data_IF_068093380623
#
_entry.id   IF_068093380623
#
_cell.length_a   1.000
_cell.length_b   1.000
_cell.length_c   1.000
_cell.angle_alpha   90.00
_cell.angle_beta   90.00
_cell.angle_gamma   90.00
#
_symmetry.space_group_name_H-M   'P 1'
#
loop_
_entity.id
_entity.type
_entity.pdbx_description
1 polymer ?
#
# COMPACT_ATOMS: atom_id res chain seq x y z
N UNK A 1 -13.58 50.79 8.30
CA UNK A 1 -13.87 50.05 7.04
C UNK A 1 -12.71 49.29 6.63
N UNK A 2 -12.04 48.30 7.07
CA UNK A 2 -10.92 47.37 6.84
C UNK A 2 -11.42 46.19 7.50
N UNK A 3 -12.53 45.92 7.95
CA UNK A 3 -12.78 44.90 8.41
C UNK A 3 -13.63 43.88 7.17
N UNK A 4 -13.97 44.20 6.31
CA UNK A 4 -14.56 43.18 5.13
C UNK A 4 -13.51 42.36 4.48
N UNK A 5 -12.21 43.32 4.29
CA UNK A 5 -11.36 43.13 3.52
C UNK A 5 -10.54 41.40 3.49
N UNK A 6 -10.63 41.25 4.79
CA UNK A 6 -10.05 40.31 5.99
C UNK A 6 -10.82 38.78 5.34
N UNK A 7 -12.34 38.79 5.96
CA UNK A 7 -13.20 38.03 5.78
C UNK A 7 -13.73 37.10 4.29
N UNK A 8 -13.91 38.05 3.30
CA UNK A 8 -13.72 37.87 1.91
C UNK A 8 -12.66 37.16 1.30
N UNK A 9 -11.42 37.44 2.36
CA UNK A 9 -9.85 36.54 1.76
C UNK A 9 -10.01 35.38 2.28
N UNK A 10 -10.49 34.76 3.66
CA UNK A 10 -10.64 33.66 3.99
C UNK A 10 -11.59 32.69 3.78
N UNK A 11 -12.82 33.10 3.45
CA UNK A 11 -14.30 32.68 2.62
C UNK A 11 -13.66 32.36 1.23
N UNK A 12 -12.61 32.95 0.59
CA UNK A 12 -12.18 32.40 -1.19
C UNK A 12 -10.86 31.60 -0.48
N UNK A 13 -10.16 31.58 0.45
CA UNK A 13 -9.47 30.18 0.87
C UNK A 13 -9.75 29.10 1.26
N UNK A 14 -10.82 28.96 2.06
CA UNK A 14 -11.49 28.27 2.53
C UNK A 14 -12.15 27.33 1.40
N UNK A 15 -12.91 28.11 0.30
CA UNK A 15 -13.65 27.66 -0.87
C UNK A 15 -12.68 26.96 -1.79
N UNK A 16 -11.77 28.06 -1.98
CA UNK A 16 -10.22 27.33 -3.13
C UNK A 16 -10.16 25.67 -2.46
N UNK A 17 -9.99 25.65 -0.75
CA UNK A 17 -9.45 24.55 -0.40
C UNK A 17 -10.27 23.17 -0.25
N UNK A 18 -11.55 23.97 -0.03
CA UNK A 18 -12.79 22.48 -0.26
C UNK A 18 -12.72 22.17 -1.37
N UNK A 19 -12.73 22.63 -2.40
CA UNK A 19 -12.59 22.57 -4.54
C UNK A 19 -11.30 21.64 -4.14
N UNK A 20 -10.45 22.33 -3.67
CA UNK A 20 -8.81 21.05 -4.14
C UNK A 20 -9.15 19.88 -3.03
N UNK A 21 -9.63 19.68 -2.02
CA UNK A 21 -9.96 18.52 -1.39
C UNK A 21 -10.81 17.59 -1.90
N UNK A 22 -12.04 18.14 -2.78
CA UNK A 22 -12.85 17.28 -3.39
C UNK A 22 -12.39 16.97 -4.64
N UNK A 23 -11.14 16.69 -5.24
CA UNK A 23 -10.86 16.29 -6.35
C UNK A 23 -10.30 15.18 -6.19
N UNK A 24 -10.78 13.68 -4.94
CA UNK A 24 -10.32 12.92 -5.03
C UNK A 24 -11.94 12.32 -4.28
N UNK A 25 -12.26 11.33 -4.41
CA UNK A 25 -13.35 10.62 -3.41
C UNK A 25 -12.50 9.96 -2.62
N UNK A 26 -13.22 10.05 -1.06
CA UNK A 26 -12.74 9.19 -0.05
C UNK A 26 -12.09 8.23 -0.38
N UNK A 27 -13.17 7.34 -1.30
CA UNK A 27 -12.65 6.03 -1.60
C UNK A 27 -11.85 5.67 -2.80
N UNK A 28 -11.24 6.70 -3.35
CA UNK A 28 -9.97 6.36 -4.08
C UNK A 28 -8.89 6.91 -3.36
N UNK A 29 -8.69 8.00 -2.15
CA UNK A 29 -7.78 8.23 -1.52
C UNK A 29 -7.54 6.85 -0.62
N UNK A 30 -8.60 6.40 0.48
CA UNK A 30 -8.56 5.32 0.87
C UNK A 30 -7.47 3.64 0.08
N UNK A 31 -8.23 3.76 -1.22
CA UNK A 31 -7.63 3.43 -2.22
C UNK A 31 -6.04 3.12 -2.54
N UNK A 32 -5.70 4.38 -2.53
CA UNK A 32 -4.20 4.44 -2.64
C UNK A 32 -3.23 4.05 -1.75
N UNK A 33 -4.03 4.35 -0.30
CA UNK A 33 -3.18 4.54 0.70
C UNK A 33 -3.17 2.95 1.39
N UNK A 34 -4.18 2.12 1.15
CA UNK A 34 -4.19 0.78 1.25
C UNK A 34 -3.82 -0.16 0.35
N UNK A 35 -3.51 0.55 -1.06
CA UNK A 35 -3.01 -0.73 -1.98
C UNK A 35 -1.35 -1.20 -1.16
N UNK A 36 -1.30 0.16 -0.71
CA UNK A 36 0.42 -0.04 0.05
C UNK A 36 0.67 -0.90 1.11
N UNK A 37 -0.50 -1.07 1.84
CA UNK A 37 -0.32 -2.10 3.20
C UNK A 37 -0.91 -3.58 2.54
N UNK A 38 -2.26 -3.23 2.05
CA UNK A 38 -2.66 -4.81 1.30
C UNK A 38 -1.28 -5.64 0.62
N UNK A 39 -0.23 -4.90 0.31
CA UNK A 39 0.97 -5.29 -0.75
C UNK A 39 1.33 -6.40 0.32
N UNK A 40 1.79 -5.54 1.35
CA UNK A 40 2.85 -6.21 2.23
C UNK A 40 2.18 -7.67 3.18
N UNK A 41 0.91 -7.34 3.08
CA UNK A 41 -0.22 -8.89 3.33
C UNK A 41 0.50 -9.69 2.55
N UNK A 42 0.30 -10.32 1.22
CA UNK A 42 1.18 -11.20 0.73
C UNK A 42 2.25 -11.30 0.50
N UNK A 43 3.22 -10.71 0.74
CA UNK A 43 4.36 -11.14 0.52
C UNK A 43 5.45 -11.27 2.10
N UNK A 44 4.78 -10.45 2.71
CA UNK A 44 5.37 -10.18 4.81
C UNK A 44 5.21 -11.87 4.96
N UNK A 45 4.52 -12.29 5.42
CA UNK A 45 4.28 -13.76 5.88
C UNK A 45 4.97 -14.59 5.34
N UNK A 46 5.26 -14.93 3.91
CA UNK A 46 6.40 -15.61 3.42
C UNK A 46 7.56 -15.39 3.83
N UNK A 47 7.89 -14.68 3.66
CA UNK A 47 9.76 -13.74 4.28
C UNK A 47 9.76 -13.72 5.38
N UNK A 48 8.85 -14.12 6.24
CA UNK A 48 8.90 -13.53 7.83
C UNK A 48 8.81 -15.13 8.07
N UNK A 49 8.21 -16.11 7.69
CA UNK A 49 8.42 -17.69 7.80
C UNK A 49 9.72 -18.05 7.64
N UNK A 50 10.13 -17.70 6.15
CA UNK A 50 11.73 -18.35 5.93
C UNK A 50 12.44 -18.08 6.68
N UNK A 51 12.37 -16.52 7.69
CA UNK A 51 13.35 -16.17 7.85
C UNK A 51 13.18 -16.71 9.66
N UNK A 52 12.22 -16.60 10.08
CA UNK A 52 11.86 -17.24 11.51
C UNK A 52 11.15 -18.67 12.05
N UNK A 53 10.53 -19.25 10.72
CA UNK A 53 9.64 -20.16 10.84
C UNK A 53 8.25 -20.05 11.49
N UNK A 54 8.18 -21.20 12.33
CA UNK A 54 6.90 -21.55 12.78
C UNK A 54 6.25 -20.18 13.77
N UNK A 55 7.64 -19.69 14.35
CA UNK A 55 7.28 -18.35 15.02
C UNK A 55 6.73 -16.95 14.32
N UNK A 56 6.55 -16.91 12.63
CA UNK A 56 6.60 -15.83 11.96
C UNK A 56 4.72 -15.33 12.45
N UNK A 57 4.04 -15.93 12.29
CA UNK A 57 2.70 -15.90 12.75
C UNK A 57 2.42 -14.78 13.87
N UNK A 58 3.16 -15.41 15.06
CA UNK A 58 3.03 -14.13 16.24
C UNK A 58 3.70 -12.99 15.78
N UNK A 59 4.57 -12.87 15.44
CA UNK A 59 5.88 -11.96 15.05
C UNK A 59 4.59 -11.09 13.95
N UNK A 60 3.72 -11.78 13.39
CA UNK A 60 2.95 -10.22 12.37
C UNK A 60 1.89 -10.41 12.84
N UNK A 61 1.46 -10.79 14.08
CA UNK A 61 0.23 -10.47 15.32
C UNK A 61 0.80 -9.47 16.06
N UNK A 62 1.91 -9.84 16.71
CA UNK A 62 2.65 -8.23 17.60
C UNK A 62 2.54 -6.99 16.51
N UNK A 63 2.89 -7.32 15.57
CA UNK A 63 3.19 -6.00 14.27
C UNK A 63 1.78 -5.10 13.75
N UNK A 64 1.01 -6.48 13.63
CA UNK A 64 -0.80 -5.98 13.87
C UNK A 64 -1.33 -5.01 14.91
N UNK A 65 -0.92 -6.00 15.89
CA UNK A 65 -1.38 -4.94 17.16
C UNK A 65 -0.62 -3.59 17.05
N UNK A 66 0.80 -3.68 17.09
CA UNK A 66 1.75 -2.53 17.54
C UNK A 66 0.67 -1.62 16.30
N UNK A 67 0.54 -1.97 15.20
CA UNK A 67 -0.03 -0.97 14.22
C UNK A 67 -1.39 -0.38 14.44
N UNK A 68 -2.12 -0.88 15.31
CA UNK A 68 -3.66 -0.57 15.93
C UNK A 68 -3.42 0.52 17.09
N UNK A 69 -2.23 0.46 17.54
CA UNK A 69 -1.83 1.49 18.34
C UNK A 69 -1.91 3.07 17.53
N UNK A 70 -0.67 2.75 16.58
CA UNK A 70 -0.14 3.33 15.58
C UNK A 70 -1.10 4.59 14.72
N UNK A 71 -2.26 3.79 14.53
CA UNK A 71 -3.59 4.03 13.81
C UNK A 71 -4.36 5.26 14.85
N UNK A 72 -4.11 5.46 15.71
CA UNK A 72 -4.70 6.15 17.08
C UNK A 72 -4.15 7.17 17.20
N UNK A 73 -2.68 7.11 17.11
CA UNK A 73 -1.82 8.29 16.46
C UNK A 73 -2.00 9.46 15.40
N UNK A 74 -2.68 8.49 14.35
CA UNK A 74 -2.70 8.80 12.91
C UNK A 74 -4.34 9.72 12.90
N UNK A 75 -5.28 9.29 13.71
CA UNK A 75 -6.59 9.55 13.75
C UNK A 75 -6.89 10.93 14.58
N UNK A 76 -5.59 11.12 15.54
CA UNK A 76 -5.48 12.53 16.50
C UNK A 76 -4.79 13.56 15.94
N UNK A 77 -3.31 13.25 15.01
CA UNK A 77 -2.85 13.79 14.05
C UNK A 77 -3.47 14.82 13.21
N UNK A 78 -4.77 13.45 12.22
CA UNK A 78 -5.05 14.19 11.57
C UNK A 78 -6.49 15.12 12.15
N UNK A 79 -6.38 15.07 13.46
CA UNK A 79 -7.56 15.73 13.42
C UNK A 79 -7.38 17.88 14.28
N UNK A 80 -5.91 17.36 14.50
CA UNK A 80 -5.32 17.95 15.11
C UNK A 80 -4.50 19.73 13.70
N UNK A 81 -3.95 18.96 12.65
CA UNK A 81 -3.74 19.42 11.61
C UNK A 81 -4.70 19.76 10.73
N UNK A 82 -5.13 20.61 10.17
CA UNK A 82 -5.66 20.48 8.94
C UNK A 82 -4.83 20.57 7.31
N UNK A 83 -3.71 20.58 7.60
CA UNK A 83 -3.14 20.16 6.38
C UNK A 83 -1.20 19.97 6.68
N UNK A 84 -1.05 19.39 5.79
CA UNK A 84 0.43 19.02 6.64
C UNK A 84 0.37 17.47 6.48
N UNK A 85 1.53 17.15 5.41
CA UNK A 85 2.09 15.69 5.54
C UNK A 85 2.92 15.05 6.52
N UNK A 86 3.47 14.47 6.94
CA UNK A 86 3.92 13.61 7.88
C UNK A 86 5.25 14.70 8.38
N UNK A 87 5.83 15.25 7.50
CA UNK A 87 6.83 16.21 7.74
C UNK A 87 6.57 17.42 8.46
N UNK A 88 5.02 17.81 7.86
CA UNK A 88 4.49 19.22 8.91
C UNK A 88 4.67 18.94 9.94
N UNK A 89 3.32 17.88 10.27
CA UNK A 89 3.19 17.36 11.79
C UNK A 89 4.51 16.74 12.68
N UNK A 90 5.56 16.31 12.48
CA UNK A 90 6.99 15.89 12.67
C UNK A 90 7.24 17.44 12.90
N UNK A 91 7.56 18.13 12.39
CA UNK A 91 8.14 19.42 12.48
C UNK A 91 7.83 20.44 13.67
N UNK A 92 5.76 20.34 13.40
CA UNK A 92 5.50 21.13 14.17
C UNK A 92 5.63 20.48 15.95
N UNK A 93 5.81 19.31 15.99
CA UNK A 93 5.60 18.20 17.24
C UNK A 93 6.92 18.35 17.85
N UNK A 94 7.82 17.80 16.98
CA UNK A 94 9.33 17.69 17.59
C UNK A 94 10.18 18.00 16.97
N UNK A 95 10.15 19.22 16.42
CA UNK A 95 10.92 20.00 15.39
C UNK A 95 11.28 19.63 14.10
N UNK A 96 12.19 20.56 13.55
CA UNK A 96 12.69 20.40 12.22
C UNK A 96 13.70 19.23 12.03
N UNK A 97 14.23 19.00 12.60
CA UNK A 97 16.02 17.73 12.80
C UNK A 97 14.20 16.21 12.48
N UNK A 98 13.65 16.12 13.55
CA UNK A 98 13.10 14.99 13.46
C UNK A 98 11.95 14.78 12.68
N UNK A 99 11.79 15.94 11.99
CA UNK A 99 11.19 16.14 10.56
C UNK A 99 11.45 15.47 9.69
N UNK A 100 12.93 15.88 9.13
CA UNK A 100 13.84 15.56 8.27
C UNK A 100 13.77 13.99 8.68
N UNK A 101 14.20 13.48 9.21
CA UNK A 101 14.79 12.29 9.58
C UNK A 101 13.31 11.31 9.22
N UNK A 102 12.39 11.49 9.55
CA UNK A 102 10.96 11.10 9.52
C UNK A 102 10.58 10.93 7.58
N UNK A 103 10.62 12.01 7.37
CA UNK A 103 10.79 12.24 5.51
C UNK A 103 11.76 11.14 4.96
N UNK A 104 12.66 11.22 5.17
CA UNK A 104 13.82 10.25 4.94
C UNK A 104 13.73 9.10 4.62
N UNK A 105 13.68 8.56 6.20
CA UNK A 105 13.01 7.29 6.25
C UNK A 105 11.75 6.79 5.43
N UNK A 106 10.76 7.52 5.19
CA UNK A 106 9.73 7.35 4.79
C UNK A 106 9.83 7.15 2.84
N UNK A 107 10.75 8.47 2.75
CA UNK A 107 11.23 7.94 1.24
C UNK A 107 12.27 6.97 1.10
N UNK A 108 12.77 6.30 1.59
CA UNK A 108 13.38 5.20 2.01
C UNK A 108 12.61 3.63 1.29
N UNK A 109 11.57 3.78 2.45
CA UNK A 109 10.65 2.85 2.87
C UNK A 109 10.15 2.64 0.94
N UNK A 110 9.40 4.15 0.61
CA UNK A 110 8.70 3.81 -0.34
C UNK A 110 9.57 3.24 -1.84
N UNK A 111 11.32 3.82 -1.94
CA UNK A 111 12.36 3.46 -2.74
C UNK A 111 12.21 1.31 -2.65
N UNK A 112 12.13 0.83 -1.30
CA UNK A 112 12.12 -0.47 -0.87
C UNK A 112 10.81 -1.07 -1.39
N UNK A 113 9.52 -0.91 -1.09
CA UNK A 113 8.31 -1.38 -0.89
C UNK A 113 7.89 -1.32 -2.63
N UNK A 114 8.11 -0.77 -3.49
CA UNK A 114 7.80 -0.78 -4.62
C UNK A 114 8.59 -2.25 -5.43
N UNK A 115 10.05 -2.07 -5.48
CA UNK A 115 11.01 -3.07 -5.76
C UNK A 115 10.47 -4.64 -4.99
N UNK A 116 10.55 -4.50 -3.78
CA UNK A 116 9.73 -5.76 -3.33
C UNK A 116 8.40 -6.44 -3.70
N UNK A 117 7.33 -5.96 -4.09
CA UNK A 117 6.36 -6.26 -4.22
C UNK A 117 5.81 -6.71 -5.49
N UNK A 118 6.88 -6.31 -6.72
CA UNK A 118 6.66 -6.63 -7.53
C UNK A 118 7.88 -7.56 -8.09
N UNK A 119 8.87 -7.89 -7.27
CA UNK A 119 9.89 -8.71 -7.28
C UNK A 119 8.92 -10.03 -7.09
N UNK A 120 8.28 -9.71 -5.86
CA UNK A 120 7.23 -10.97 -5.03
C UNK A 120 6.49 -11.29 -6.01
N UNK A 121 5.72 -10.60 -6.53
CA UNK A 121 4.22 -10.74 -7.18
C UNK A 121 5.00 -11.98 -8.82
N UNK A 122 6.23 -11.36 -9.51
CA UNK A 122 6.88 -11.87 -10.06
C UNK A 122 7.43 -13.51 -10.29
N UNK A 123 7.41 -13.54 -8.85
CA UNK A 123 8.20 -14.66 -8.88
C UNK A 123 6.91 -15.76 -8.10
N UNK A 124 5.96 -15.45 -7.37
CA UNK A 124 4.70 -16.11 -8.18
C UNK A 124 4.06 -16.54 -8.67
N UNK A 125 4.28 -15.46 -9.82
CA UNK A 125 3.59 -15.94 -11.37
C UNK A 125 4.68 -16.69 -11.72
N UNK A 126 5.91 -16.54 -12.20
CA UNK A 126 6.86 -17.30 -12.64
C UNK A 126 6.41 -18.84 -11.59
N UNK A 127 7.03 -19.00 -10.19
CA UNK A 127 6.23 -20.64 -10.02
C UNK A 127 5.09 -21.22 -10.09
N UNK A 128 4.44 -20.34 -10.71
CA UNK A 128 2.43 -21.16 -10.86
C UNK A 128 3.05 -21.16 -12.25
N UNK A 129 3.69 -20.12 -13.32
CA UNK A 129 3.45 -21.01 -14.62
C UNK A 129 4.07 -22.61 -14.97
N UNK A 130 5.24 -22.68 -13.93
CA UNK A 130 5.86 -23.56 -14.28
C UNK A 130 5.24 -24.54 -13.46
N UNK A 131 4.08 -24.91 -12.55
CA UNK A 131 3.31 -25.90 -11.92
C UNK A 131 2.93 -25.63 -12.68
N UNK A 132 1.38 -25.33 -13.71
CA UNK A 132 1.36 -25.38 -14.72
C UNK A 132 1.40 -25.72 -15.98
N UNK A 133 2.68 -25.81 -16.52
CA UNK A 133 3.80 -26.16 -17.08
C UNK A 133 3.43 -27.70 -16.81
N UNK A 134 3.97 -27.89 -15.66
CA UNK A 134 4.13 -29.57 -15.23
C UNK A 134 2.97 -30.04 -15.01
N UNK A 135 1.70 -29.65 -14.59
CA UNK A 135 0.42 -30.16 -14.94
C UNK A 135 -0.07 -30.72 -16.40
N UNK A 136 0.08 -29.64 -17.03
CA UNK A 136 -0.14 -29.78 -18.49
C UNK A 136 0.85 -30.50 -19.69
N UNK A 137 1.96 -30.80 -18.63
CA UNK A 137 2.83 -32.10 -19.89
C UNK A 137 3.43 -30.99 -20.80
N UNK A 138 2.88 -30.01 -21.47
CA UNK A 138 3.40 -28.87 -22.02
C UNK A 138 4.13 -27.53 -21.78
N UNK A 139 5.26 -27.28 -22.14
CA UNK A 139 5.62 -26.14 -21.91
C UNK A 139 6.97 -25.90 -21.49
N UNK A 140 8.42 -25.21 -21.47
CA UNK A 140 9.33 -24.44 -20.89
C UNK A 140 9.31 -24.55 -19.49
N UNK A 141 10.07 -24.98 -18.97
CA UNK A 141 10.34 -24.47 -17.39
C UNK A 141 11.32 -22.78 -17.71
N UNK A 142 10.11 -22.12 -17.03
CA UNK A 142 10.62 -20.61 -17.06
C UNK A 142 11.85 -20.31 -15.31
N UNK A 143 12.83 -20.24 -15.86
CA UNK A 143 14.02 -19.29 -14.50
C UNK A 143 12.67 -18.39 -13.92
N UNK A 144 12.20 -18.36 -12.35
CA UNK A 144 11.38 -17.47 -11.41
C UNK A 144 12.27 -16.51 -11.52
N UNK A 145 13.61 -16.34 -11.09
CA UNK A 145 14.04 -14.99 -10.53
C UNK A 145 14.29 -14.13 -12.18
N UNK A 146 15.10 -15.05 -13.54
CA UNK A 146 15.11 -14.08 -14.61
C UNK A 146 13.36 -13.03 -14.97
N UNK A 147 12.44 -13.97 -15.33
CA UNK A 147 10.55 -13.90 -14.94
C UNK A 147 10.24 -12.69 -13.81
N UNK A 148 10.83 -12.89 -12.79
CA UNK A 148 10.30 -11.80 -11.95
C UNK A 148 11.36 -10.60 -11.89
N UNK A 149 12.70 -10.35 -12.82
CA UNK A 149 13.13 -9.35 -12.57
C UNK A 149 12.26 -8.59 -14.02
N UNK A 150 12.17 -9.41 -15.31
CA UNK A 150 11.64 -8.68 -16.18
C UNK A 150 10.47 -8.30 -16.22
N UNK A 151 9.41 -9.06 -15.35
CA UNK A 151 8.24 -8.78 -14.90
C UNK A 151 8.14 -7.49 -14.26
N UNK A 152 9.14 -7.44 -13.15
CA UNK A 152 9.28 -6.18 -12.47
C UNK A 152 9.57 -4.88 -12.94
N UNK A 153 10.47 -4.65 -14.23
CA UNK A 153 10.58 -3.82 -15.09
C UNK A 153 9.83 -3.37 -15.84
N UNK A 154 8.53 -4.03 -16.59
CA UNK A 154 7.72 -4.40 -17.50
C UNK A 154 6.46 -3.25 -16.69
N UNK A 155 5.74 -3.78 -15.18
CA UNK A 155 4.83 -3.61 -14.32
C UNK A 155 5.40 -2.40 -13.68
N UNK A 156 6.50 -2.10 -13.43
CA UNK A 156 6.95 -0.64 -12.83
C UNK A 156 7.16 0.05 -13.99
N UNK A 157 7.61 -0.10 -15.02
CA UNK A 157 7.50 0.82 -16.25
C UNK A 157 6.03 1.33 -16.38
N UNK A 158 5.25 0.39 -16.62
CA UNK A 158 3.85 0.59 -16.69
C UNK A 158 3.34 1.31 -15.82
N UNK A 159 3.44 1.02 -14.65
CA UNK A 159 2.85 2.06 -13.46
C UNK A 159 3.40 3.51 -13.70
N UNK A 160 4.86 3.77 -13.78
CA UNK A 160 5.35 4.91 -13.74
C UNK A 160 4.83 5.79 -14.75
N UNK A 161 4.70 5.33 -16.02
CA UNK A 161 4.32 6.00 -17.17
C UNK A 161 2.21 6.30 -16.72
N UNK A 162 1.27 5.71 -15.93
CA UNK A 162 0.24 5.45 -16.10
C UNK A 162 0.40 6.47 -14.61
N UNK A 163 0.97 6.70 -13.66
CA UNK A 163 1.49 7.59 -12.52
C UNK A 163 1.54 9.19 -13.45
N UNK A 164 2.36 9.91 -14.27
CA UNK A 164 2.58 10.56 -15.21
C UNK A 164 1.36 11.52 -15.78
N UNK A 165 0.20 10.35 -16.25
CA UNK A 165 -0.55 11.05 -16.64
C UNK A 165 -1.72 11.69 -15.58
N UNK A 166 -1.57 11.65 -14.62
CA UNK A 166 -2.07 12.29 -13.10
C UNK A 166 -3.04 11.53 -12.17
N UNK A 167 -2.67 11.79 -11.24
CA UNK A 167 -3.81 11.35 -10.02
C UNK A 167 -5.04 10.90 -9.88
N UNK A 168 -5.77 11.95 -11.00
CA UNK A 168 -7.47 11.05 -10.86
C UNK A 168 -7.26 10.04 -12.09
N UNK A 169 -6.43 9.59 -12.86
CA UNK A 169 -6.72 8.15 -13.84
C UNK A 169 -5.81 7.64 -12.70
N UNK A 170 -4.65 7.48 -12.01
CA UNK A 170 -4.22 6.49 -11.30
C UNK A 170 -4.70 6.07 -10.28
N UNK A 171 -5.47 7.14 -9.58
CA UNK A 171 -6.71 6.47 -8.02
C UNK A 171 -7.61 5.80 -8.34
N UNK A 172 -8.58 5.93 -9.95
CA UNK A 172 -9.46 4.83 -10.68
C UNK A 172 -8.78 3.88 -10.57
N UNK A 173 -7.71 3.41 -11.52
CA UNK A 173 -7.30 1.82 -11.29
C UNK A 173 -6.96 1.21 -10.16
N UNK A 174 -6.41 1.95 -8.82
CA UNK A 174 -6.18 1.63 -7.36
C UNK A 174 -7.41 1.67 -7.26
N UNK A 175 -8.50 1.79 -7.38
CA UNK A 175 -9.52 1.63 -6.56
C UNK A 175 -10.50 0.57 -7.03
N UNK A 176 -10.38 0.23 -8.50
CA UNK A 176 -10.29 -0.93 -8.94
C UNK A 176 -9.60 -2.41 -8.47
N UNK A 177 -8.30 -1.88 -8.79
CA UNK A 177 -7.32 -3.10 -7.96
C UNK A 177 -7.88 -3.66 -6.49
N UNK A 178 -8.03 -2.40 -5.46
CA UNK A 178 -8.31 -2.21 -4.51
C UNK A 178 -9.77 -3.63 -4.24
N UNK A 179 -10.77 -3.39 -5.19
CA UNK A 179 -11.79 -4.32 -4.74
C UNK A 179 -11.70 -5.28 -5.48
N UNK A 180 -10.61 -5.63 -6.65
CA UNK A 180 -10.42 -7.18 -6.54
C UNK A 180 -9.46 -7.77 -5.41
N UNK A 181 -8.53 -7.19 -5.12
CA UNK A 181 -8.08 -7.18 -3.72
C UNK A 181 -8.90 -7.80 -2.53
N UNK A 182 -9.64 -7.34 -2.32
CA UNK A 182 -10.61 -7.17 -0.99
C UNK A 182 -11.34 -8.53 -1.07
N UNK A 183 -11.74 -8.76 -2.34
CA UNK A 183 -12.50 -10.14 -2.78
C UNK A 183 -11.57 -11.57 -2.43
N UNK A 184 -10.62 -11.20 -3.02
CA UNK A 184 -9.41 -12.22 -3.14
C UNK A 184 -9.35 -12.60 -1.73
N UNK A 185 -8.88 -11.48 -0.99
CA UNK A 185 -8.70 -11.77 1.04
C UNK A 185 -10.17 -12.17 1.35
N UNK A 186 -11.35 -11.76 0.94
CA UNK A 186 -12.49 -12.52 1.90
C UNK A 186 -12.57 -13.50 1.14
N UNK A 187 -12.16 -14.49 0.11
CA UNK A 187 -12.19 -15.72 -0.61
C UNK A 187 -11.45 -16.54 0.20
N UNK A 188 -10.24 -15.73 0.47
CA UNK A 188 -8.97 -17.36 1.14
C UNK A 188 -9.26 -16.75 2.48
N UNK A 189 -9.69 -15.78 3.27
CA UNK A 189 -10.49 -15.95 4.87
C UNK A 189 -11.52 -16.27 4.98
N UNK A 190 -12.11 -16.89 3.87
CA UNK A 190 -13.64 -18.73 4.26
C UNK A 190 -12.78 -19.29 3.46
N UNK A 191 -12.20 -19.31 2.41
CA UNK A 191 -11.34 -21.33 1.96
C UNK A 191 -10.57 -21.41 3.06
N UNK A 192 -9.37 -21.20 3.79
CA UNK A 192 -8.76 -21.54 4.55
C UNK A 192 -9.43 -22.32 5.90
N UNK A 193 -10.31 -22.06 6.37
CA UNK A 193 -10.79 -22.26 7.30
C UNK A 193 -11.87 -23.13 7.08
N UNK A 194 -12.56 -23.49 6.13
CA UNK A 194 -13.18 -24.50 5.27
C UNK A 194 -12.06 -25.88 5.30
N UNK A 195 -10.73 -25.66 4.28
CA UNK A 195 -9.84 -26.60 4.22
C UNK A 195 -9.52 -26.94 5.62
N UNK A 196 -9.15 -26.49 6.54
CA UNK A 196 -8.35 -27.09 7.85
C UNK A 196 -9.89 -27.97 8.24
N UNK A 197 -11.09 -27.24 8.20
CA UNK A 197 -12.19 -28.15 8.90
C UNK A 197 -12.02 -29.73 7.93
N UNK A 198 -11.87 -29.95 6.58
CA UNK A 198 -12.14 -30.61 5.87
C UNK A 198 -11.07 -31.28 5.63
N UNK A 199 -9.63 -30.72 6.15
CA UNK A 199 -8.70 -32.05 6.04
C UNK A 199 -8.69 -33.24 7.00
N UNK A 200 -8.25 -34.59 6.40
CA UNK A 200 -8.24 -34.79 7.22
C UNK A 200 -6.87 -35.40 8.22
N UNK A 201 -7.37 -35.36 9.31
CA UNK A 201 -6.31 -35.50 10.75
C UNK A 201 -5.40 -36.82 10.64
#
# INVERSE_FOLDING_TARGET
MSLETGRTSTAKVVVATTVALSFISFWRAAAIVLSDLASSAFYAGGIAEHAIGKSAPWFILGVMLFSFAVRSVYMESSSMFVRGGVYVVVRDSMGPFVARLSVSSLIFDYILTGPISVVSAGLYLGHLLNEISDLSHLGPHVPPNMFAAIFGVLITGYFWWSNIKGIHESSGKALRIMQVTTVMVVAFLIWCPITLLLAPK
#
